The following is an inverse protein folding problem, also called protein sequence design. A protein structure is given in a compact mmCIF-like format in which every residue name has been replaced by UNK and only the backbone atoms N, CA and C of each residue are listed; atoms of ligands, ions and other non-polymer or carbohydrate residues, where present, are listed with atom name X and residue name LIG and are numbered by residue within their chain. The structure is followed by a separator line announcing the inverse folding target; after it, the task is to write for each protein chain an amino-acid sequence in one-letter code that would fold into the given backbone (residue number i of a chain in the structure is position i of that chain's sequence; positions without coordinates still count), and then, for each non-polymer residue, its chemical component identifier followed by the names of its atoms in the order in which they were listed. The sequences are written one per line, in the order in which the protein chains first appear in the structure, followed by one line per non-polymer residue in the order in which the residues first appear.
data_IF_212353245199
#
_entry.id   IF_212353245199
#
_cell.length_a   1.000
_cell.length_b   1.000
_cell.length_c   1.000
_cell.angle_alpha   90.00
_cell.angle_beta   90.00
_cell.angle_gamma   90.00
#
_symmetry.space_group_name_H-M   'P 1'
#
loop_
_entity.id
_entity.type
_entity.pdbx_description
1 polymer ?
#
# COMPACT_ATOMS: atom_id res chain seq x y z
N UNK A 1 -31.38 7.51 20.45
CA UNK A 1 -30.60 8.25 18.69
C UNK A 1 -31.39 6.84 18.02
N UNK A 2 -33.17 7.66 17.77
CA UNK A 2 -33.64 6.95 16.32
C UNK A 2 -33.38 6.59 15.03
N UNK A 3 -32.62 5.60 15.08
CA UNK A 3 -32.88 4.61 13.80
C UNK A 3 -31.90 3.55 13.76
N UNK A 4 -31.70 2.52 13.84
CA UNK A 4 -30.59 1.47 13.66
C UNK A 4 -30.14 1.93 12.40
N UNK A 5 -28.31 2.12 12.47
CA UNK A 5 -27.80 2.30 11.61
C UNK A 5 -27.45 0.88 10.83
N UNK A 6 -28.16 0.80 9.50
CA UNK A 6 -27.48 0.34 8.65
C UNK A 6 -26.27 -1.01 9.05
N UNK A 7 -25.82 -2.21 8.65
CA UNK A 7 -24.94 -2.96 9.09
C UNK A 7 -23.79 -2.29 7.98
N UNK A 8 -24.06 -2.40 6.95
CA UNK A 8 -23.37 -1.60 5.73
C UNK A 8 -22.67 -0.01 5.89
N UNK A 9 -23.66 0.96 6.40
CA UNK A 9 -23.24 2.25 7.20
C UNK A 9 -22.18 1.75 8.23
N UNK A 10 -22.46 1.31 9.08
CA UNK A 10 -21.26 0.86 10.28
C UNK A 10 -20.23 0.55 9.64
N UNK A 11 -19.73 -0.75 8.62
CA UNK A 11 -18.79 -0.81 8.45
C UNK A 11 -17.55 0.16 7.24
N UNK A 12 -18.96 0.54 6.50
CA UNK A 12 -18.24 1.54 5.50
C UNK A 12 -18.12 2.77 5.93
N UNK A 13 -18.54 3.64 7.00
CA UNK A 13 -18.28 4.26 8.19
C UNK A 13 -16.58 4.60 8.64
N UNK A 14 -16.96 3.17 9.33
CA UNK A 14 -15.36 2.53 9.94
C UNK A 14 -14.16 2.38 8.83
N UNK A 15 -14.64 2.26 7.92
CA UNK A 15 -13.77 2.65 6.42
C UNK A 15 -13.08 3.79 5.83
N UNK A 16 -13.95 4.55 5.88
CA UNK A 16 -13.61 6.00 5.29
C UNK A 16 -13.36 6.58 6.87
N UNK A 17 -13.39 6.66 7.87
CA UNK A 17 -13.05 6.53 9.04
C UNK A 17 -11.46 6.75 9.10
N UNK A 18 -11.21 5.73 8.44
CA UNK A 18 -9.62 5.13 8.49
C UNK A 18 -9.05 5.84 7.57
N UNK A 19 -9.61 5.83 6.10
CA UNK A 19 -8.72 5.94 5.14
C UNK A 19 -8.80 7.84 5.09
N UNK A 20 -9.38 8.43 5.97
CA UNK A 20 -9.54 9.86 6.19
C UNK A 20 -8.47 10.34 6.47
N UNK A 21 -7.90 9.80 7.36
CA UNK A 21 -6.70 10.72 8.90
C UNK A 21 -5.44 10.18 7.61
N UNK A 22 -5.53 8.35 6.98
CA UNK A 22 -4.30 7.78 6.42
C UNK A 22 -3.87 9.10 5.33
N UNK A 23 -5.12 9.50 4.39
CA UNK A 23 -4.99 10.64 3.39
C UNK A 23 -4.24 11.62 3.72
N UNK A 24 -4.96 12.56 4.96
CA UNK A 24 -4.11 13.29 5.64
C UNK A 24 -2.62 13.31 5.64
N UNK A 25 -2.84 12.50 6.56
CA UNK A 25 -0.78 12.12 6.32
C UNK A 25 -0.51 11.54 5.91
N UNK A 26 -0.55 11.11 4.66
CA UNK A 26 0.38 11.27 3.15
C UNK A 26 -0.01 12.02 2.43
N UNK A 27 -0.58 13.22 2.64
CA UNK A 27 -0.69 14.49 2.05
C UNK A 27 0.43 15.25 2.51
N UNK A 28 0.46 15.25 4.39
CA UNK A 28 1.76 15.66 4.83
C UNK A 28 3.00 15.23 4.70
N UNK A 29 3.02 14.03 4.49
CA UNK A 29 4.35 13.14 4.16
C UNK A 29 4.72 13.58 2.67
N UNK A 30 3.78 13.76 1.81
CA UNK A 30 3.81 14.07 0.63
C UNK A 30 4.52 15.10 0.15
N UNK A 31 4.28 16.63 0.68
CA UNK A 31 4.45 17.69 0.88
C UNK A 31 6.00 17.49 1.65
N UNK A 32 6.29 16.48 2.60
CA UNK A 32 7.37 16.81 3.31
C UNK A 32 8.62 16.48 2.09
N UNK A 33 8.28 14.46 1.36
CA UNK A 33 9.06 14.14 -0.01
C UNK A 33 9.18 15.38 -0.66
N UNK A 34 8.50 15.80 -1.44
CA UNK A 34 8.40 16.57 -2.45
C UNK A 34 9.59 17.91 -1.83
N UNK A 35 9.78 18.42 -0.78
CA UNK A 35 10.67 19.59 -0.12
C UNK A 35 11.61 18.82 -0.33
N UNK A 36 12.01 17.44 0.38
CA UNK A 36 13.72 16.79 0.52
C UNK A 36 14.04 16.44 -1.19
N UNK A 37 13.34 15.67 -2.17
CA UNK A 37 13.81 15.79 -3.23
C UNK A 37 13.94 16.94 -4.15
N UNK A 38 13.41 18.34 -3.69
CA UNK A 38 14.04 19.75 -4.22
C UNK A 38 15.12 19.91 -3.96
N UNK A 39 15.15 19.40 -2.27
CA UNK A 39 16.92 19.89 -1.62
C UNK A 39 17.76 18.86 -2.31
N UNK A 40 17.93 17.12 -2.62
CA UNK A 40 18.57 16.31 -3.11
C UNK A 40 19.24 17.17 -4.94
N UNK A 41 17.68 17.63 -5.41
CA UNK A 41 18.18 17.61 -7.20
C UNK A 41 19.73 18.71 -6.39
N UNK A 42 19.09 19.85 -6.27
CA UNK A 42 20.11 20.91 -5.23
C UNK A 42 21.64 20.47 -5.26
N UNK A 43 21.40 19.65 -4.02
CA UNK A 43 22.99 19.07 -3.55
C UNK A 43 23.38 18.07 -4.34
N UNK A 44 22.70 17.58 -5.14
CA UNK A 44 23.61 16.63 -6.05
C UNK A 44 24.31 17.56 -7.25
N UNK A 45 23.65 18.44 -7.66
CA UNK A 45 24.03 19.57 -8.60
C UNK A 45 25.32 19.74 -8.16
N UNK A 46 25.75 20.18 -6.99
CA UNK A 46 26.32 20.77 -5.84
C UNK A 46 27.71 20.12 -5.68
N UNK A 47 27.52 18.68 -5.73
CA UNK A 47 28.36 17.72 -5.23
C UNK A 47 29.04 17.23 -6.71
N UNK A 48 28.23 17.17 -7.85
CA UNK A 48 28.75 17.16 -9.12
C UNK A 48 29.51 18.10 -10.15
N UNK A 49 29.52 19.54 -9.00
CA UNK A 49 30.48 20.46 -9.84
C UNK A 49 29.43 21.30 -11.18
N UNK A 50 28.11 20.49 -11.10
CA UNK A 50 27.27 21.19 -12.27
C UNK A 50 26.53 22.37 -11.99
N UNK A 51 26.34 23.07 -12.66
CA UNK A 51 25.64 24.73 -13.03
C UNK A 51 24.38 24.49 -11.56
N UNK A 52 23.85 25.57 -11.17
CA UNK A 52 22.64 25.29 -10.78
C UNK A 52 21.21 24.61 -11.41
N UNK A 53 20.95 23.62 -11.05
CA UNK A 53 19.85 22.98 -11.79
C UNK A 53 18.87 24.26 -11.94
N UNK A 54 18.06 24.20 -13.03
CA UNK A 54 17.13 25.25 -13.51
C UNK A 54 15.65 24.47 -13.08
N UNK A 55 14.99 25.20 -12.55
CA UNK A 55 13.88 24.53 -11.77
C UNK A 55 12.74 23.69 -12.99
N UNK A 56 13.05 23.24 -14.38
CA UNK A 56 12.74 22.67 -15.20
C UNK A 56 12.98 21.12 -14.34
N UNK A 57 13.89 20.90 -13.95
CA UNK A 57 15.27 19.57 -13.77
C UNK A 57 14.52 19.12 -12.89
N UNK A 58 14.35 20.23 -11.84
CA UNK A 58 13.63 20.17 -10.37
C UNK A 58 12.04 19.76 -10.35
N UNK A 59 11.56 20.39 -11.30
CA UNK A 59 9.62 19.61 -11.64
C UNK A 59 9.77 18.30 -11.92
N UNK A 60 10.69 17.95 -12.86
CA UNK A 60 10.36 16.29 -13.57
C UNK A 60 10.79 15.88 -12.43
N UNK A 61 11.93 15.57 -11.65
CA UNK A 61 12.18 14.76 -10.83
C UNK A 61 11.23 14.57 -9.74
N UNK A 62 10.31 15.41 -9.43
CA UNK A 62 9.43 15.85 -8.04
C UNK A 62 7.57 14.54 -8.91
N UNK A 63 7.73 15.32 -10.19
CA UNK A 63 6.72 14.29 -11.07
C UNK A 63 6.77 12.56 -10.88
N UNK A 64 8.59 12.23 -10.94
CA UNK A 64 8.24 11.31 -10.91
C UNK A 64 8.58 9.89 -10.00
N UNK A 65 8.17 10.97 -9.01
CA UNK A 65 7.77 10.31 -7.21
C UNK A 65 6.26 10.87 -7.11
N UNK A 66 5.49 11.24 -7.76
CA UNK A 66 4.35 10.77 -7.40
C UNK A 66 3.41 9.89 -7.85
N UNK A 67 3.78 9.17 -8.48
CA UNK A 67 3.08 7.80 -9.08
C UNK A 67 3.48 6.28 -8.05
N UNK A 68 4.66 6.95 -7.47
CA UNK A 68 5.04 6.11 -5.82
C UNK A 68 4.77 6.40 -4.70
N UNK A 69 4.27 7.68 -4.40
CA UNK A 69 3.43 8.19 -3.49
C UNK A 69 1.85 7.78 -3.60
N UNK A 70 1.31 7.73 -4.72
CA UNK A 70 -0.21 6.96 -5.29
C UNK A 70 0.03 5.70 -4.53
N UNK A 71 1.19 4.48 -5.21
CA UNK A 71 1.14 3.38 -4.99
C UNK A 71 1.34 3.06 -3.37
N UNK A 72 2.14 4.09 -3.00
CA UNK A 72 2.30 3.47 -1.15
C UNK A 72 1.00 4.21 -0.48
N UNK A 73 -0.17 4.71 -0.92
CA UNK A 73 -1.50 5.45 -0.69
C UNK A 73 -2.50 4.01 -0.66
N UNK A 74 -2.43 3.74 -2.00
CA UNK A 74 -3.36 2.46 -2.56
C UNK A 74 -2.78 0.99 -1.25
N UNK A 75 -1.65 0.59 -1.22
CA UNK A 75 -1.03 -0.27 -0.52
C UNK A 75 -2.24 0.55 1.45
N UNK A 76 -1.30 1.50 1.97
CA UNK A 76 -2.44 1.52 3.09
C UNK A 76 -3.70 1.53 3.29
N UNK A 77 -4.65 1.76 1.60
CA UNK A 77 -5.65 1.53 1.50
C UNK A 77 -6.66 -0.27 1.97
N UNK A 78 -5.56 -0.82 1.10
CA UNK A 78 -5.40 -2.21 1.14
C UNK A 78 -5.60 -2.88 2.78
N UNK A 79 -4.30 -2.44 3.49
CA UNK A 79 -4.09 -2.66 5.25
C UNK A 79 -5.45 -2.14 5.80
N UNK A 80 -5.69 -1.09 5.74
CA UNK A 80 -6.81 -0.65 6.24
C UNK A 80 -7.96 -1.08 6.04
N UNK A 81 -8.57 -1.64 4.99
CA UNK A 81 -9.57 -2.63 4.40
C UNK A 81 -8.83 -4.08 5.10
N UNK A 82 -8.34 -5.24 5.21
CA UNK A 82 -7.55 -5.67 6.11
C UNK A 82 -7.91 -5.81 7.60
N UNK A 83 -7.46 -4.33 8.08
CA UNK A 83 -7.86 -4.10 9.35
C UNK A 83 -8.90 -4.02 9.88
N UNK A 84 -9.71 -3.53 8.99
CA UNK A 84 -11.23 -3.07 9.10
C UNK A 84 -11.76 -4.41 9.37
N UNK A 85 -11.95 -5.15 8.28
CA UNK A 85 -12.23 -6.71 8.26
C UNK A 85 -11.76 -7.55 9.44
N UNK A 86 -10.73 -7.44 10.09
CA UNK A 86 -10.07 -8.20 11.11
C UNK A 86 -10.69 -7.63 12.57
N UNK A 87 -10.58 -6.22 12.46
CA UNK A 87 -11.20 -5.71 13.72
C UNK A 87 -12.67 -5.68 13.96
N UNK A 88 -13.84 -6.70 13.23
CA UNK A 88 -15.18 -7.11 13.63
C UNK A 88 -15.01 -8.30 14.08
N UNK A 89 -13.98 -9.51 14.75
CA UNK A 89 -13.72 -10.30 15.47
C UNK A 89 -12.96 -10.14 16.43
N UNK A 90 -11.93 -9.76 16.47
CA UNK A 90 -10.82 -9.61 17.26
C UNK A 90 -10.45 -8.21 17.73
N UNK A 91 -9.64 -8.36 18.83
CA UNK A 91 -9.57 -6.85 19.93
C UNK A 91 -8.35 -5.96 18.95
N UNK A 92 -8.34 -4.61 19.66
CA UNK A 92 -7.42 -3.76 18.89
C UNK A 92 -5.85 -4.50 19.27
N UNK A 93 -5.65 -4.94 20.01
CA UNK A 93 -3.90 -5.61 19.94
C UNK A 93 -3.93 -6.63 18.70
N UNK A 94 -4.38 -7.72 19.01
CA UNK A 94 -4.60 -8.82 17.88
C UNK A 94 -4.10 -8.57 16.44
N UNK A 95 -5.64 -6.84 16.06
CA UNK A 95 -5.94 -6.61 14.84
C UNK A 95 -4.69 -5.50 14.76
N UNK A 96 -3.71 -5.65 15.16
CA UNK A 96 -2.54 -4.80 14.93
C UNK A 96 -1.28 -5.80 15.09
N UNK A 97 -1.56 -6.72 15.29
CA UNK A 97 -0.46 -7.79 15.40
C UNK A 97 -0.70 -8.79 13.83
N UNK A 98 -1.84 -8.59 14.01
CA UNK A 98 -1.82 -9.48 12.54
C UNK A 98 -1.95 -8.83 10.88
N UNK A 99 -2.11 -7.48 11.14
CA UNK A 99 -2.01 -6.46 10.43
C UNK A 99 -0.04 -6.49 10.27
N UNK A 100 0.29 -6.26 11.04
CA UNK A 100 1.78 -6.13 11.22
C UNK A 100 2.68 -7.23 10.24
N UNK A 101 2.19 -8.67 10.31
CA UNK A 101 2.57 -9.49 10.11
C UNK A 101 2.18 -10.32 8.57
N UNK A 102 0.78 -9.77 8.12
CA UNK A 102 0.58 -9.18 6.72
C UNK A 102 0.83 -8.33 5.89
N UNK A 103 1.73 -7.42 6.23
CA UNK A 103 2.54 -6.50 5.92
C UNK A 103 4.10 -7.11 5.38
N UNK A 104 4.10 -7.82 6.34
CA UNK A 104 5.89 -8.40 6.48
C UNK A 104 5.48 -9.59 5.50
N UNK A 105 4.31 -10.24 5.36
CA UNK A 105 4.68 -11.47 4.41
C UNK A 105 4.21 -10.81 3.82
N UNK A 106 3.33 -10.06 3.15
CA UNK A 106 3.04 -9.52 1.65
C UNK A 106 3.64 -8.96 0.88
N UNK A 107 5.25 -8.00 1.77
CA UNK A 107 6.14 -7.65 0.69
C UNK A 107 7.43 -8.99 0.63
N UNK A 108 7.72 -10.06 1.43
CA UNK A 108 8.73 -11.05 1.74
C UNK A 108 8.60 -12.13 0.74
N UNK A 109 6.70 -12.40 0.91
CA UNK A 109 6.78 -13.33 -0.23
C UNK A 109 7.15 -13.59 -2.13
N UNK A 110 7.45 -12.24 -2.65
CA UNK A 110 7.63 -12.39 -3.87
C UNK A 110 8.96 -12.15 -3.56
N UNK A 111 9.78 -11.31 -2.92
CA UNK A 111 11.00 -11.91 -2.79
C UNK A 111 11.60 -12.85 -2.77
N UNK A 112 10.92 -13.82 -1.49
CA UNK A 112 11.39 -15.05 -1.59
C UNK A 112 11.10 -15.94 -2.26
N UNK A 113 9.77 -15.91 -3.76
CA UNK A 113 9.61 -16.65 -4.70
C UNK A 113 11.08 -16.14 -5.94
N UNK A 114 11.15 -14.98 -6.23
CA UNK A 114 12.47 -14.48 -7.12
C UNK A 114 13.04 -15.06 -6.81
N UNK A 115 13.98 -14.86 -5.69
CA UNK A 115 15.42 -15.39 -4.57
C UNK A 115 15.21 -17.11 -5.53
N UNK A 116 14.08 -18.06 -5.22
CA UNK A 116 13.64 -19.37 -4.96
C UNK A 116 14.21 -19.60 -6.46
N UNK A 117 13.25 -18.68 -7.96
CA UNK A 117 13.82 -19.26 -8.99
C UNK A 117 15.13 -18.73 -9.59
N UNK A 118 16.35 -18.16 -8.80
CA UNK A 118 17.43 -17.86 -9.02
C UNK A 118 18.24 -19.11 -8.85
N UNK A 119 18.06 -19.62 -7.13
CA UNK A 119 18.99 -20.50 -6.86
C UNK A 119 17.92 -21.89 -6.86
N UNK A 120 17.06 -22.49 -7.71
CA UNK A 120 16.22 -23.70 -8.14
C UNK A 120 16.11 -24.93 -7.08
N UNK A 121 15.36 -23.54 -5.78
CA UNK A 121 14.97 -24.53 -4.85
C UNK A 121 13.31 -24.04 -4.97
N UNK A 122 13.04 -25.28 -5.58
CA UNK A 122 11.18 -25.73 -5.65
C UNK A 122 9.78 -25.80 -4.87
N UNK A 123 10.84 -26.27 -3.89
CA UNK A 123 9.55 -26.24 -2.13
C UNK A 123 9.92 -24.95 -1.89
N UNK A 124 10.98 -23.86 -2.02
CA UNK A 124 10.91 -22.62 -1.19
C UNK A 124 10.16 -21.75 -2.07
N UNK A 125 9.67 -22.50 -3.52
CA UNK A 125 8.80 -20.81 -4.35
C UNK A 125 7.69 -21.89 -4.66
N UNK A 126 7.53 -23.02 -4.13
CA UNK A 126 6.28 -23.67 -3.81
C UNK A 126 5.04 -23.03 -2.49
N UNK A 127 6.31 -22.84 -1.30
CA UNK A 127 5.63 -22.25 -0.02
C UNK A 127 5.37 -20.89 -0.46
N UNK A 128 6.42 -20.30 -1.34
CA UNK A 128 5.83 -18.44 -1.15
C UNK A 128 4.84 -18.37 -2.67
N UNK A 129 4.22 -19.47 -3.44
CA UNK A 129 3.27 -18.97 -4.39
C UNK A 129 1.86 -19.37 -3.66
N UNK A 130 1.97 -20.58 -2.58
CA UNK A 130 0.67 -20.94 -1.61
C UNK A 130 0.73 -19.87 -0.49
N UNK A 131 1.55 -18.98 -0.42
CA UNK A 131 1.38 -17.39 0.31
C UNK A 131 1.25 -16.29 -0.49
N UNK A 132 1.41 -16.65 -1.40
CA UNK A 132 1.02 -14.94 -2.64
C UNK A 132 -0.81 -15.70 -3.21
N UNK A 133 -0.91 -16.99 -2.83
CA UNK A 133 -2.47 -17.23 -3.38
C UNK A 133 -3.12 -16.76 -1.76
N UNK A 134 -2.93 -17.03 -0.85
CA UNK A 134 -3.77 -16.52 0.45
C UNK A 134 -3.61 -15.15 0.79
N UNK A 135 -2.28 -14.43 0.85
CA UNK A 135 -2.07 -13.00 1.20
C UNK A 135 -1.90 -12.31 0.04
N UNK A 136 -2.59 -11.19 0.54
CA UNK A 136 -2.49 -10.20 -0.76
C UNK A 136 -0.70 -9.85 -0.93
N UNK A 137 -0.71 -9.99 -2.17
CA UNK A 137 0.90 -9.15 -2.55
C UNK A 137 1.11 -7.66 -2.49
N UNK A 138 1.21 -7.41 -1.29
CA UNK A 138 1.75 -6.08 -1.48
C UNK A 138 2.71 -5.33 -2.47
N UNK A 139 3.73 -5.87 -2.72
CA UNK A 139 4.92 -5.95 -3.04
C UNK A 139 4.62 -4.89 -4.55
N UNK A 140 3.24 -5.46 -5.48
CA UNK A 140 2.73 -4.86 -6.38
C UNK A 140 2.82 -3.28 -6.46
N UNK A 141 2.55 -2.78 -5.20
CA UNK A 141 2.52 -1.48 -4.83
C UNK A 141 4.60 -0.37 -4.52
N UNK A 142 4.51 -1.71 -4.17
CA UNK A 142 6.48 -1.14 -4.10
C UNK A 142 6.99 -1.25 -5.02
N UNK A 143 7.38 0.38 -6.13
CA UNK A 143 8.18 0.66 -7.09
C UNK A 143 9.42 1.16 -6.51
N UNK A 144 10.08 0.99 -5.01
CA UNK A 144 10.96 1.67 -4.81
C UNK A 144 12.28 1.07 -5.46
N UNK A 145 11.96 0.29 -6.25
CA UNK A 145 13.75 -0.52 -6.90
C UNK A 145 13.73 0.20 -7.86
N UNK A 146 12.62 0.27 -9.02
CA UNK A 146 12.56 0.90 -9.85
C UNK A 146 12.62 2.27 -9.58
N UNK A 147 11.82 3.39 -9.18
CA UNK A 147 12.08 4.41 -8.99
C UNK A 147 13.97 5.17 -8.34
N UNK A 148 14.73 4.05 -7.64
CA UNK A 148 15.81 4.49 -6.99
C UNK A 148 16.81 4.14 -8.36
N UNK A 149 16.17 3.34 -9.35
CA UNK A 149 17.06 3.07 -10.72
C UNK A 149 16.84 4.35 -11.75
N UNK A 150 16.07 4.79 -11.00
CA UNK A 150 15.68 5.92 -12.24
C UNK A 150 14.57 5.50 -13.65
N UNK A 151 13.82 4.60 -13.16
CA UNK A 151 13.16 4.35 -14.41
C UNK A 151 11.65 5.00 -13.90
N UNK A 152 11.15 5.44 -15.30
CA UNK A 152 9.70 6.32 -14.97
C UNK A 152 8.77 4.95 -15.10
N UNK A 153 7.71 5.41 -14.51
CA UNK A 153 6.45 4.43 -14.17
C UNK A 153 5.58 4.43 -14.33
N UNK A 154 5.15 3.87 -15.49
CA UNK A 154 4.39 3.62 -16.45
C UNK A 154 2.83 3.86 -16.02
N UNK A 155 2.06 5.13 -17.01
CA UNK A 155 0.35 5.22 -15.92
C UNK A 155 -0.36 3.80 -16.21
N UNK A 156 -0.04 2.70 -16.94
CA UNK A 156 -0.80 1.59 -17.63
C UNK A 156 -0.64 0.83 -16.20
N UNK A 157 0.63 0.74 -15.59
CA UNK A 157 1.03 0.16 -14.60
C UNK A 157 0.00 0.53 -13.18
N UNK A 158 -0.10 1.89 -12.90
CA UNK A 158 -0.83 2.24 -12.56
C UNK A 158 -2.38 2.65 -12.00
N UNK A 159 -2.98 2.57 -13.49
CA UNK A 159 -4.40 1.65 -13.71
C UNK A 159 -4.88 0.55 -13.12
N UNK A 160 -3.73 -0.72 -13.68
CA UNK A 160 -3.69 -1.76 -13.34
C UNK A 160 -3.87 -1.78 -11.90
N UNK A 161 -2.52 -1.29 -10.81
CA UNK A 161 -2.63 -1.03 -9.34
C UNK A 161 -3.55 -0.77 -8.90
N UNK A 162 -4.11 0.45 -9.33
CA UNK A 162 -5.96 0.50 -9.17
C UNK A 162 -6.96 -0.20 -8.75
N UNK A 163 -7.05 -0.59 -9.89
CA UNK A 163 -7.95 -1.86 -10.47
C UNK A 163 -8.05 -3.08 -9.01
N UNK A 164 -6.29 -3.63 -8.67
CA UNK A 164 -5.96 -4.39 -8.24
C UNK A 164 -6.21 -4.13 -6.53
N UNK A 165 -6.28 -3.02 -6.29
CA UNK A 165 -6.65 -2.11 -5.21
C UNK A 165 -7.89 -2.06 -5.03
N UNK A 166 -8.67 -1.67 -5.80
CA UNK A 166 -10.02 -1.93 -5.64
C UNK A 166 -11.25 -2.83 -5.46
N UNK A 167 -10.24 -3.94 -5.91
CA UNK A 167 -10.85 -5.29 -6.21
C UNK A 167 -10.88 -6.15 -4.76
N UNK A 168 -9.49 -5.70 -3.98
CA UNK A 168 -9.04 -6.53 -3.17
C UNK A 168 -9.82 -5.76 -1.37
N UNK A 169 -10.17 -4.24 -2.14
CA UNK A 169 -10.69 -3.56 -0.58
C UNK A 169 -11.87 -4.26 -0.94
N UNK A 170 -12.72 -4.33 -2.37
CA UNK A 170 -13.80 -4.51 -2.29
C UNK A 170 -14.33 -6.19 -1.75
N UNK A 171 -13.26 -7.05 -1.94
CA UNK A 171 -13.80 -8.39 -1.25
C UNK A 171 -13.24 -8.37 0.25
N UNK A 172 -12.77 -7.34 0.87
CA UNK A 172 -12.46 -7.32 2.06
C UNK A 172 -13.13 -6.31 3.17
N UNK A 173 -13.74 -5.51 1.96
CA UNK A 173 -15.02 -4.89 2.79
C UNK A 173 -16.37 -6.17 2.93
N UNK A 174 -16.56 -6.90 2.03
CA UNK A 174 -17.61 -8.05 1.55
C UNK A 174 -17.53 -8.79 2.94
N UNK A 175 -15.86 -9.48 3.01
CA UNK A 175 -15.44 -10.25 4.29
C UNK A 175 -16.08 -9.93 5.33
N UNK A 176 -15.71 -8.51 5.78
CA UNK A 176 -15.78 -7.55 6.52
C UNK A 176 -17.36 -7.60 7.08
N UNK A 177 -18.35 -7.60 6.39
CA UNK A 177 -20.02 -7.66 6.21
C UNK A 177 -20.00 -8.78 6.32
N UNK A 178 -19.67 -10.13 5.90
CA UNK A 178 -20.27 -11.50 6.22
C UNK A 178 -20.05 -12.10 7.70
N UNK A 179 -18.28 -11.37 8.45
CA UNK A 179 -17.77 -11.81 9.28
C UNK A 179 -18.37 -10.67 10.17
N UNK A 180 -19.10 -9.36 10.30
CA UNK A 180 -20.13 -9.34 11.26
C UNK A 180 -21.64 -9.42 11.44
N UNK A 181 -21.67 -10.36 10.26
CA UNK A 181 -23.29 -11.12 10.43
C UNK A 181 -23.35 -12.48 11.52
N UNK A 182 -22.63 -13.17 11.48
CA UNK A 182 -22.17 -13.72 12.16
C UNK A 182 -21.91 -13.95 13.45
N UNK A 183 -22.09 -12.70 14.25
CA UNK A 183 -22.14 -11.97 15.49
C UNK A 183 -23.13 -11.84 16.25
N UNK A 184 -24.45 -11.21 14.89
CA UNK A 184 -25.48 -10.76 15.85
C UNK A 184 -26.47 -11.63 15.34
N UNK A 185 -25.75 -13.23 15.28
CA UNK A 185 -26.55 -14.34 15.56
C UNK A 185 -26.09 -15.79 16.67
N UNK A 186 -25.20 -14.86 17.24
CA UNK A 186 -25.31 -15.39 19.11
C UNK A 186 -25.47 -14.61 20.13
#
# INVERSE_FOLDING_TARGET
LSKPIGRQQFVLGKFLGIIWPIAVMFVFLGVIFFVTVSYKVVYDARESAKTPPEWQQCYEEMILIVPGLALALMEAVVLAAISVAISTRVSMIPNLTICAAVYVIGHLAPMIVESSLADKFEIVGFVGLLIAVVFPVLDHFNIYAAVAGGAEVPVDYLGWAFVYCAIYCTIMMLLALLLFEDRDLA
#
